data_IF_727978627902
#
_entry.id   IF_727978627902
#
_cell.length_a   1.000
_cell.length_b   1.000
_cell.length_c   1.000
_cell.angle_alpha   90.00
_cell.angle_beta   90.00
_cell.angle_gamma   90.00
#
_symmetry.space_group_name_H-M   'P 1'
#
loop_
_entity.id
_entity.type
_entity.pdbx_description
1 polymer ?
#
# COMPACT_ATOMS: atom_id res chain seq x y z
N UNK A 1 20.53 50.97 31.03
CA UNK A 1 19.75 49.35 31.24
C UNK A 1 19.49 48.88 30.08
N UNK A 2 19.11 47.34 29.97
CA UNK A 2 19.05 46.43 28.87
C UNK A 2 17.99 46.26 29.04
N UNK A 3 16.89 45.95 28.45
CA UNK A 3 15.39 45.43 28.52
C UNK A 3 15.16 44.26 27.33
N UNK A 4 15.86 42.92 27.84
CA UNK A 4 15.95 41.81 26.82
C UNK A 4 14.41 41.36 26.47
N UNK A 5 14.12 41.56 25.08
CA UNK A 5 12.72 40.93 24.46
C UNK A 5 12.58 39.63 23.46
N UNK A 6 13.38 38.46 23.26
CA UNK A 6 12.93 37.65 22.05
C UNK A 6 12.19 38.05 21.15
N UNK A 7 12.89 37.82 19.87
CA UNK A 7 11.38 37.90 18.92
C UNK A 7 10.86 36.16 18.69
N UNK A 8 9.04 36.02 19.50
CA UNK A 8 8.37 35.04 19.00
C UNK A 8 8.21 35.21 17.11
N UNK A 9 8.91 33.97 16.73
CA UNK A 9 8.99 33.78 15.01
C UNK A 9 7.89 32.76 15.10
N UNK A 10 6.39 33.26 14.34
CA UNK A 10 5.04 32.96 13.82
C UNK A 10 5.80 32.88 12.56
N UNK A 11 6.71 31.39 12.11
CA UNK A 11 6.38 31.14 10.76
C UNK A 11 4.96 30.57 10.21
N UNK A 12 4.39 31.38 9.49
CA UNK A 12 3.05 31.06 8.89
C UNK A 12 3.31 30.69 7.53
N UNK A 13 2.99 29.65 7.17
CA UNK A 13 3.32 28.18 6.37
C UNK A 13 2.00 28.55 5.03
N UNK A 14 2.91 29.38 4.20
CA UNK A 14 2.09 30.34 2.84
C UNK A 14 1.59 28.46 2.20
N UNK A 15 0.86 27.62 2.01
CA UNK A 15 -0.08 27.01 1.14
C UNK A 15 0.10 27.58 -0.50
N UNK A 16 1.12 27.67 -1.48
CA UNK A 16 0.84 27.96 -2.59
C UNK A 16 0.06 26.74 -3.30
N UNK A 17 -1.25 27.05 -3.67
CA UNK A 17 -2.18 26.70 -4.30
C UNK A 17 -1.55 26.50 -6.07
N UNK A 18 -0.69 25.63 -6.77
CA UNK A 18 -0.32 26.00 -8.08
C UNK A 18 -1.46 25.60 -8.92
N UNK A 19 -2.40 26.27 -9.67
CA UNK A 19 -2.74 25.79 -10.41
C UNK A 19 -2.46 25.67 -12.21
N UNK A 20 -1.81 24.84 -12.11
CA UNK A 20 -2.23 24.27 -13.69
C UNK A 20 -1.43 24.72 -14.59
N UNK A 21 -0.76 23.80 -15.52
CA UNK A 21 -0.17 23.92 -17.14
C UNK A 21 1.01 23.36 -17.47
N UNK A 22 0.51 22.14 -17.84
CA UNK A 22 1.59 20.95 -17.99
C UNK A 22 0.43 19.95 -18.96
N UNK A 23 1.18 20.16 -19.93
CA UNK A 23 0.60 19.20 -21.79
C UNK A 23 1.36 18.18 -21.33
N UNK A 24 1.04 17.03 -21.63
CA UNK A 24 1.41 15.93 -22.54
C UNK A 24 0.24 14.70 -22.71
N UNK A 25 0.17 14.68 -23.83
CA UNK A 25 -0.86 13.59 -24.51
C UNK A 25 0.84 12.62 -24.80
N UNK A 26 0.66 12.06 -23.49
CA UNK A 26 1.84 10.84 -24.13
C UNK A 26 1.30 9.83 -22.53
N UNK A 27 0.57 8.53 -23.01
CA UNK A 27 0.30 7.58 -22.63
C UNK A 27 1.47 6.82 -22.21
N UNK A 28 2.71 7.49 -21.27
CA UNK A 28 3.31 6.17 -20.77
C UNK A 28 2.15 4.99 -20.22
N UNK A 29 2.08 4.14 -20.75
CA UNK A 29 2.02 2.88 -20.43
C UNK A 29 2.01 2.77 -19.04
N UNK A 30 0.92 2.76 -17.77
CA UNK A 30 1.56 2.80 -16.41
C UNK A 30 1.90 1.86 -16.19
N UNK A 31 3.62 1.65 -15.91
CA UNK A 31 4.00 0.66 -15.42
C UNK A 31 3.95 0.24 -14.80
N UNK A 32 2.88 -1.53 -14.57
CA UNK A 32 2.16 -2.19 -13.88
C UNK A 32 3.31 -3.47 -13.13
N UNK A 33 3.54 -2.70 -11.94
CA UNK A 33 4.64 -3.05 -10.93
C UNK A 33 4.21 -4.69 -10.54
N UNK A 34 4.13 -5.84 -11.06
CA UNK A 34 4.09 -6.95 -10.59
C UNK A 34 4.03 -7.08 -9.23
N UNK A 35 3.31 -8.16 -8.13
CA UNK A 35 4.05 -8.71 -7.39
C UNK A 35 4.86 -9.38 -7.15
N UNK A 36 6.21 -9.39 -6.39
CA UNK A 36 7.63 -9.99 -6.57
C UNK A 36 6.97 -11.08 -6.53
N UNK A 37 7.58 -12.73 -7.23
CA UNK A 37 8.28 -14.02 -6.75
C UNK A 37 8.38 -14.02 -5.47
N UNK A 38 8.17 -14.81 -4.39
CA UNK A 38 8.83 -14.94 -3.16
C UNK A 38 7.84 -15.74 -2.14
N UNK A 39 8.62 -16.27 -0.75
CA UNK A 39 7.66 -16.37 0.34
C UNK A 39 7.77 -15.08 1.46
N UNK A 40 6.59 -15.48 2.27
CA UNK A 40 6.60 -14.28 2.98
C UNK A 40 5.85 -14.55 3.60
N UNK A 41 5.62 -13.77 4.84
CA UNK A 41 4.73 -14.11 6.33
C UNK A 41 3.51 -12.88 6.01
N UNK A 42 2.27 -13.58 5.91
CA UNK A 42 1.09 -12.87 5.63
C UNK A 42 0.53 -12.60 6.70
N UNK A 43 0.26 -11.34 7.20
CA UNK A 43 0.00 -10.97 8.79
C UNK A 43 -1.51 -10.33 8.35
N UNK A 44 -2.66 -10.79 8.41
CA UNK A 44 -4.27 -10.35 8.26
C UNK A 44 -4.83 -9.06 9.90
N UNK A 45 -4.32 -8.04 9.57
CA UNK A 45 -5.07 -6.94 10.51
C UNK A 45 -6.45 -6.52 10.76
N UNK A 46 -6.93 -6.72 11.76
CA UNK A 46 -8.51 -5.99 11.98
C UNK A 46 -8.51 -5.04 13.09
N UNK A 47 -8.84 -3.46 12.78
CA UNK A 47 -8.67 -2.32 13.78
C UNK A 47 -6.98 -2.32 14.59
N UNK A 48 -5.85 -2.52 13.69
CA UNK A 48 -4.66 -2.84 14.54
C UNK A 48 -4.17 -3.86 14.82
N UNK A 49 -5.15 -4.75 15.27
CA UNK A 49 -4.60 -6.56 15.84
C UNK A 49 -3.92 -7.44 14.94
N UNK A 50 -3.62 -8.08 15.32
CA UNK A 50 -3.22 -8.96 14.62
C UNK A 50 -4.29 -10.30 14.42
N UNK A 51 -5.12 -10.36 13.42
CA UNK A 51 -5.84 -11.42 13.68
C UNK A 51 -5.83 -13.00 13.25
N UNK A 52 -4.51 -12.74 12.00
CA UNK A 52 -3.75 -14.36 11.74
C UNK A 52 -2.98 -13.74 10.63
N UNK A 53 -1.82 -14.80 11.38
CA UNK A 53 -0.42 -14.96 10.62
C UNK A 53 -0.30 -16.07 10.02
N UNK A 54 0.13 -16.22 8.64
CA UNK A 54 0.64 -17.50 8.27
C UNK A 54 1.40 -16.96 6.94
N UNK A 55 2.08 -18.56 6.75
CA UNK A 55 3.24 -18.47 5.41
C UNK A 55 2.26 -18.00 4.15
N UNK A 56 2.59 -18.09 2.81
CA UNK A 56 2.08 -17.58 1.69
C UNK A 56 3.47 -17.63 1.00
N UNK A 57 3.13 -17.55 -0.80
CA UNK A 57 4.18 -17.01 -1.73
C UNK A 57 3.55 -16.48 -2.55
N UNK A 58 4.35 -15.90 -3.75
CA UNK A 58 3.67 -15.52 -5.03
C UNK A 58 4.64 -16.37 -5.93
N UNK A 59 3.66 -17.47 -6.88
CA UNK A 59 3.90 -18.09 -7.88
C UNK A 59 3.47 -17.96 -9.23
N UNK A 60 4.07 -17.15 -10.12
CA UNK A 60 3.85 -16.33 -11.11
C UNK A 60 2.86 -15.36 -11.24
N UNK A 61 2.16 -15.26 -11.23
CA UNK A 61 0.43 -14.22 -10.86
C UNK A 61 -0.37 -14.68 -10.15
N UNK A 62 -0.22 -15.61 -8.97
CA UNK A 62 -0.75 -16.04 -8.30
C UNK A 62 -0.03 -15.37 -6.65
N UNK A 63 -1.30 -15.34 -5.66
CA UNK A 63 -0.96 -15.10 -4.14
C UNK A 63 -1.82 -16.72 -3.78
N UNK A 64 -0.36 -17.21 -3.38
CA UNK A 64 -0.55 -18.46 -3.04
C UNK A 64 -0.54 -18.18 -1.03
N UNK A 65 -1.64 -18.71 -0.74
CA UNK A 65 -1.75 -18.95 0.65
C UNK A 65 -2.51 -20.14 1.41
N UNK A 66 -4.17 -19.82 1.93
CA UNK A 66 -4.98 -21.48 2.66
C UNK A 66 -5.59 -21.78 0.25
N UNK A 67 -5.22 -20.86 -0.66
CA UNK A 67 -5.63 -21.09 -1.78
C UNK A 67 -4.83 -20.33 -2.60
N UNK A 68 -5.64 -20.66 -4.07
CA UNK A 68 -4.22 -20.12 -4.99
C UNK A 68 -5.69 -18.59 -5.73
N UNK A 69 -5.21 -17.09 -5.39
CA UNK A 69 -5.59 -16.13 -5.77
C UNK A 69 -4.86 -15.40 -6.73
N UNK A 70 -5.54 -15.15 -7.99
CA UNK A 70 -4.80 -14.23 -9.17
C UNK A 70 -4.82 -13.24 -8.63
N UNK A 71 -3.31 -12.06 -9.50
CA UNK A 71 -2.92 -11.32 -8.43
C UNK A 71 -3.29 -10.41 -10.36
N UNK A 72 -4.15 -9.33 -9.26
CA UNK A 72 -4.21 -8.20 -10.49
C UNK A 72 -3.48 -7.20 -10.18
N UNK A 73 -1.95 -7.07 -11.15
CA UNK A 73 -1.47 -5.61 -11.19
C UNK A 73 -1.92 -4.70 -10.96
N UNK A 74 -1.33 -3.42 -10.16
CA UNK A 74 -1.19 -2.39 -9.91
C UNK A 74 0.01 -1.31 -10.38
N UNK A 75 0.13 -0.27 -10.70
CA UNK A 75 1.05 0.21 -10.71
C UNK A 75 2.39 0.29 -9.49
N UNK A 76 1.85 -0.11 -8.39
CA UNK A 76 2.88 -0.13 -7.15
C UNK A 76 2.53 -1.37 -6.07
N UNK A 77 1.75 -2.64 -7.09
CA UNK A 77 1.73 -3.91 -6.61
C UNK A 77 0.95 -4.57 -7.21
N UNK A 78 -0.56 -5.01 -6.24
CA UNK A 78 -1.49 -5.94 -7.02
C UNK A 78 -2.71 -5.87 -5.97
N UNK A 79 -3.64 -6.51 -6.77
CA UNK A 79 -5.06 -6.60 -5.46
C UNK A 79 -5.49 -7.79 -5.84
N UNK A 80 -6.00 -9.08 -5.14
CA UNK A 80 -6.38 -9.82 -5.20
C UNK A 80 -8.04 -10.16 -4.50
N UNK A 81 -8.67 -11.06 -4.61
CA UNK A 81 -10.01 -11.16 -4.41
C UNK A 81 -9.76 -12.63 -3.50
N UNK A 82 -9.92 -12.57 -2.27
CA UNK A 82 -9.73 -13.55 -1.84
C UNK A 82 -10.89 -14.79 -1.39
N UNK A 83 -11.93 -14.38 -1.48
CA UNK A 83 -13.72 -14.50 -1.74
C UNK A 83 -14.37 -13.89 -2.32
N UNK A 84 -15.41 -14.04 -2.99
CA UNK A 84 -16.39 -12.80 -3.45
C UNK A 84 -17.00 -11.26 -2.43
N UNK A 85 -16.48 -10.54 -2.58
CA UNK A 85 -16.64 -9.20 -2.09
C UNK A 85 -15.27 -8.62 -1.65
N UNK A 86 -14.45 -10.11 -1.12
CA UNK A 86 -13.39 -9.59 0.03
C UNK A 86 -12.13 -9.46 -0.80
N UNK A 87 -11.71 -7.93 -1.21
CA UNK A 87 -10.77 -7.87 -2.24
C UNK A 87 -9.25 -7.29 -0.88
N UNK A 88 -8.35 -7.47 -1.39
CA UNK A 88 -6.98 -7.13 -0.83
C UNK A 88 -5.98 -6.60 -1.36
N UNK A 89 -5.50 -5.44 -1.26
CA UNK A 89 -4.66 -4.43 -1.81
C UNK A 89 -3.01 -4.61 -1.07
N UNK A 90 -2.27 -5.37 -1.97
CA UNK A 90 -1.05 -5.53 -1.91
C UNK A 90 0.32 -4.35 -2.29
N UNK A 91 0.57 -2.74 -1.46
CA UNK A 91 1.17 -1.54 -2.02
C UNK A 91 2.38 -2.04 -1.62
N UNK A 92 3.42 -2.22 -2.14
CA UNK A 92 4.82 -2.29 -2.13
C UNK A 92 5.19 -1.55 -1.25
N UNK A 93 5.97 -1.51 -0.27
CA UNK A 93 6.46 -0.89 0.75
C UNK A 93 7.85 -0.24 0.13
N UNK A 94 8.42 -0.39 -0.77
CA UNK A 94 10.15 -0.36 -1.20
C UNK A 94 11.15 -1.33 -0.31
N UNK A 95 10.70 -2.44 0.33
CA UNK A 95 11.91 -2.74 0.83
C UNK A 95 11.24 -4.54 0.47
N UNK A 96 10.66 -4.85 -0.46
CA UNK A 96 10.30 -6.04 -0.97
C UNK A 96 9.04 -7.08 -0.61
N UNK A 97 8.44 -6.14 0.56
CA UNK A 97 7.40 -6.62 1.37
C UNK A 97 5.85 -5.58 0.64
N UNK A 98 4.75 -6.15 0.42
CA UNK A 98 3.82 -5.13 0.73
C UNK A 98 2.71 -5.04 1.74
N UNK A 99 1.86 -3.79 1.77
CA UNK A 99 1.08 -3.35 2.81
C UNK A 99 -0.11 -2.74 2.07
N UNK A 100 -1.60 -3.15 2.68
CA UNK A 100 -2.84 -2.69 2.07
C UNK A 100 -4.17 -2.57 2.60
N UNK A 101 -4.89 -2.02 2.25
CA UNK A 101 -6.27 -2.11 2.87
C UNK A 101 -7.09 -3.82 2.26
N UNK A 102 -8.12 -4.08 3.32
CA UNK A 102 -8.45 -5.45 2.91
C UNK A 102 -10.14 -4.46 3.09
N UNK A 103 -10.97 -4.56 1.71
CA UNK A 103 -11.90 -4.63 1.73
C UNK A 103 -13.46 -5.74 1.95
N UNK A 104 -14.71 -5.55 2.93
CA UNK A 104 -15.50 -6.65 2.30
C UNK A 104 -16.64 -5.60 1.49
N UNK A 105 -17.14 -6.02 0.55
CA UNK A 105 -18.14 -5.31 -0.36
C UNK A 105 -17.81 -3.61 -0.47
N UNK A 106 -16.52 -3.46 -0.66
CA UNK A 106 -16.54 -2.04 -0.71
C UNK A 106 -16.11 -1.37 0.68
N UNK A 107 -16.29 -1.76 1.96
CA UNK A 107 -16.01 -1.20 3.05
C UNK A 107 -14.69 -1.99 3.71
N UNK A 108 -14.10 -1.12 4.06
CA UNK A 108 -12.46 -1.30 4.72
C UNK A 108 -13.07 -2.17 6.16
N UNK A 109 -12.33 -3.64 5.94
CA UNK A 109 -12.15 -4.21 7.00
C UNK A 109 -11.26 -4.42 7.90
N UNK A 110 -10.14 -4.11 7.28
CA UNK A 110 -9.04 -4.37 8.25
C UNK A 110 -7.53 -4.19 7.10
N UNK A 111 -6.42 -4.61 6.77
CA UNK A 111 -5.23 -3.99 6.31
C UNK A 111 -5.02 -6.09 6.13
N UNK A 112 -3.83 -6.56 5.51
CA UNK A 112 -2.79 -6.81 5.19
C UNK A 112 -1.31 -6.71 5.21
N UNK A 113 -0.34 -7.58 5.64
CA UNK A 113 1.14 -6.82 5.43
C UNK A 113 1.59 -8.59 5.06
N UNK A 114 2.29 -8.62 3.68
CA UNK A 114 3.11 -9.03 3.36
C UNK A 114 5.04 -9.37 4.07
N UNK A 115 5.70 -9.69 4.52
CA UNK A 115 6.63 -9.91 5.12
C UNK A 115 7.45 -10.25 4.34
N UNK A 116 8.48 -10.34 3.46
CA UNK A 116 8.87 -10.97 2.95
C UNK A 116 10.07 -11.86 3.89
N UNK A 117 10.45 -13.13 3.68
CA UNK A 117 11.31 -13.93 4.51
C UNK A 117 12.58 -13.65 3.82
N UNK A 118 13.79 -13.86 4.33
CA UNK A 118 15.13 -13.99 4.12
C UNK A 118 15.81 -14.37 3.08
#
# INVERSE_FOLDING_TARGET
MPLCTSPATVRAAAVAIAVGAGVLFGAAGHASADVKPGTYTSTTLVGGTVLLQRDGHVEGHDLVLIGRYPIHSTPNGGWVDLFPGHRVFMISDGHGGYAGPAYLNGVVIGSIKLTPHR
#
